data_IF_093781811527
#
_entry.id   IF_093781811527
#
_cell.length_a   1.000
_cell.length_b   1.000
_cell.length_c   1.000
_cell.angle_alpha   90.00
_cell.angle_beta   90.00
_cell.angle_gamma   90.00
#
_symmetry.space_group_name_H-M   'P 1'
#
loop_
_entity.id
_entity.type
_entity.pdbx_description
1 polymer ?
#
# COMPACT_ATOMS: atom_id res chain seq x y z
N UNK A 1 0.66 33.87 68.05
CA UNK A 1 -0.20 32.74 68.19
C UNK A 1 -0.05 32.07 66.44
N UNK A 2 0.36 30.60 67.02
CA UNK A 2 1.46 30.24 65.97
C UNK A 2 0.14 29.62 64.68
N UNK A 3 0.99 30.02 63.15
CA UNK A 3 0.07 29.34 61.76
C UNK A 3 0.12 28.13 62.08
N UNK A 4 -0.97 27.77 61.36
CA UNK A 4 -1.62 26.80 60.92
C UNK A 4 -0.70 26.00 59.51
N UNK A 5 -0.18 24.13 59.52
CA UNK A 5 0.22 24.07 58.11
C UNK A 5 -0.96 23.32 57.07
N UNK A 6 -1.48 23.79 55.96
CA UNK A 6 -1.95 23.64 55.28
C UNK A 6 -1.45 22.14 54.72
N UNK A 7 -2.30 21.45 55.34
CA UNK A 7 -2.20 20.30 54.54
C UNK A 7 -2.62 19.71 53.07
N UNK A 8 -1.37 19.50 52.40
CA UNK A 8 -1.51 19.14 51.04
C UNK A 8 -2.08 18.12 50.72
N UNK A 9 -3.27 17.79 50.04
CA UNK A 9 -3.67 16.07 49.66
C UNK A 9 -2.89 15.96 47.89
N UNK A 10 -2.15 15.21 47.94
CA UNK A 10 -1.62 15.24 46.74
C UNK A 10 -2.90 13.91 46.09
N UNK A 11 -4.03 13.97 45.11
CA UNK A 11 -4.74 13.18 44.82
C UNK A 11 -4.81 13.05 43.21
N UNK A 12 -3.78 12.25 42.86
CA UNK A 12 -4.26 10.60 42.07
C UNK A 12 -4.23 11.33 40.70
N UNK A 13 -3.76 11.51 39.50
CA UNK A 13 -3.40 11.64 38.14
C UNK A 13 -5.17 10.88 37.69
N UNK A 14 -5.89 12.10 37.25
CA UNK A 14 -6.85 10.99 36.55
C UNK A 14 -6.17 10.52 35.37
N UNK A 15 -5.78 8.80 35.55
CA UNK A 15 -5.69 7.86 34.32
C UNK A 15 -7.21 7.94 33.85
N UNK A 16 -7.14 8.25 32.70
CA UNK A 16 -8.42 7.99 31.23
C UNK A 16 -8.07 7.00 30.93
N UNK A 17 -8.38 5.88 31.34
CA UNK A 17 -8.13 4.92 30.68
C UNK A 17 -9.45 4.82 29.42
N UNK A 18 -8.27 4.75 28.48
CA UNK A 18 -8.70 5.01 27.44
C UNK A 18 -9.14 3.41 26.68
N UNK A 19 -10.63 3.33 26.84
CA UNK A 19 -11.51 1.93 26.45
C UNK A 19 -10.72 1.90 25.41
N UNK A 20 -10.28 0.48 25.10
CA UNK A 20 -9.80 0.31 23.70
C UNK A 20 -10.93 -0.63 23.00
N UNK A 21 -11.65 0.42 21.97
CA UNK A 21 -12.43 -0.18 21.02
C UNK A 21 -11.92 -0.77 20.16
N UNK A 22 -11.80 -2.31 20.58
CA UNK A 22 -11.92 -3.43 19.31
C UNK A 22 -13.33 -3.61 19.04
N UNK A 23 -13.35 -3.18 18.11
CA UNK A 23 -14.54 -3.53 17.39
C UNK A 23 -14.27 -4.97 17.21
N UNK A 24 -14.56 -5.75 17.83
CA UNK A 24 -14.90 -7.15 17.10
C UNK A 24 -16.09 -7.53 16.64
N UNK A 25 -17.00 -6.56 15.75
CA UNK A 25 -17.70 -6.70 15.18
C UNK A 25 -18.12 -8.01 14.64
N UNK A 26 -18.44 -8.86 14.81
CA UNK A 26 -18.66 -10.28 13.96
C UNK A 26 -18.93 -10.40 12.86
N UNK A 27 -18.12 -10.15 11.78
CA UNK A 27 -18.36 -9.73 10.54
C UNK A 27 -18.98 -10.71 9.94
N UNK A 28 -20.23 -10.92 9.43
CA UNK A 28 -21.28 -11.94 8.76
C UNK A 28 -20.76 -12.69 7.98
N UNK A 29 -21.24 -13.64 7.28
CA UNK A 29 -20.61 -14.46 5.87
C UNK A 29 -20.28 -13.38 4.51
N UNK A 30 -21.49 -12.71 4.80
CA UNK A 30 -21.21 -11.37 3.33
C UNK A 30 -20.15 -10.57 3.72
N UNK A 31 -20.11 -10.14 4.63
CA UNK A 31 -18.60 -9.04 4.88
C UNK A 31 -17.42 -9.59 4.74
N UNK A 32 -16.85 -11.27 5.11
CA UNK A 32 -16.28 -11.99 4.81
C UNK A 32 -16.23 -12.22 3.20
N UNK A 33 -16.72 -12.32 2.82
CA UNK A 33 -17.14 -12.77 0.96
C UNK A 33 -16.92 -11.07 0.27
N UNK A 34 -17.53 -9.74 1.05
CA UNK A 34 -17.13 -8.54 0.18
C UNK A 34 -15.78 -8.70 0.68
N UNK A 35 -15.13 -8.68 1.68
CA UNK A 35 -13.22 -8.45 1.85
C UNK A 35 -12.54 -9.41 1.13
N UNK A 36 -13.03 -10.96 0.36
CA UNK A 36 -12.34 -11.18 -0.25
C UNK A 36 -12.51 -11.38 -1.45
N UNK A 37 -13.85 -10.32 -2.02
CA UNK A 37 -14.00 -10.02 -3.59
C UNK A 37 -12.93 -8.74 -3.64
N UNK A 38 -12.76 -8.19 -2.64
CA UNK A 38 -11.78 -6.88 -2.83
C UNK A 38 -10.92 -7.11 -2.51
N UNK A 39 -10.13 -7.99 -1.76
CA UNK A 39 -8.38 -8.72 -2.03
C UNK A 39 -8.58 -8.76 -3.45
N UNK A 40 -9.50 -9.61 -3.86
CA UNK A 40 -9.23 -10.71 -5.16
C UNK A 40 -9.21 -8.96 -5.89
N UNK A 41 -9.79 -8.45 -5.96
CA UNK A 41 -10.18 -7.06 -7.11
C UNK A 41 -8.29 -6.51 -7.20
N UNK A 42 -8.24 -6.31 -5.35
CA UNK A 42 -6.98 -5.55 -5.43
C UNK A 42 -5.68 -6.09 -5.81
N UNK A 43 -5.60 -7.69 -5.97
CA UNK A 43 -4.61 -8.77 -6.44
C UNK A 43 -4.64 -8.55 -7.95
N UNK A 44 -6.06 -8.80 -8.59
CA UNK A 44 -5.51 -8.53 -9.73
C UNK A 44 -5.17 -7.03 -10.77
N UNK A 45 -5.67 -6.51 -9.73
CA UNK A 45 -4.97 -5.35 -10.67
C UNK A 45 -3.78 -4.87 -10.23
N UNK A 46 -3.07 -5.38 -9.14
CA UNK A 46 -1.75 -5.31 -8.64
C UNK A 46 -0.76 -6.59 -9.58
N UNK A 47 -1.35 -7.56 -10.16
CA UNK A 47 -0.77 -8.66 -10.94
C UNK A 47 -0.67 -7.66 -12.76
N UNK A 48 -1.54 -7.07 -13.21
CA UNK A 48 -1.10 -6.01 -14.62
C UNK A 48 -0.08 -5.08 -14.02
N UNK A 49 -0.92 -4.40 -12.94
CA UNK A 49 0.50 -3.47 -12.60
C UNK A 49 1.95 -3.78 -12.71
N UNK A 50 2.57 -4.88 -12.10
CA UNK A 50 3.38 -5.77 -12.03
C UNK A 50 3.98 -6.28 -13.75
N UNK A 51 2.69 -6.75 -14.59
CA UNK A 51 3.13 -6.80 -15.53
C UNK A 51 3.25 -5.75 -16.71
N UNK A 52 2.85 -4.54 -16.23
CA UNK A 52 2.79 -3.31 -16.87
C UNK A 52 4.78 -2.93 -16.97
N UNK A 53 5.06 -2.82 -15.32
CA UNK A 53 6.10 -2.30 -14.64
C UNK A 53 7.29 -3.59 -14.89
N UNK A 54 7.41 -4.65 -15.26
CA UNK A 54 8.01 -5.26 -15.88
C UNK A 54 8.26 -5.36 -17.10
N UNK A 55 7.66 -4.84 -18.20
CA UNK A 55 7.69 -4.46 -19.60
C UNK A 55 8.45 -3.22 -19.07
N UNK A 56 7.98 -2.35 -18.81
CA UNK A 56 8.93 -1.08 -18.67
C UNK A 56 10.31 -1.35 -18.15
N UNK A 57 10.42 -1.87 -17.36
CA UNK A 57 11.79 -2.35 -16.99
C UNK A 57 13.16 -2.76 -17.76
N UNK A 58 11.98 -3.59 -18.38
CA UNK A 58 12.76 -4.15 -20.21
C UNK A 58 12.78 -3.16 -21.29
N UNK A 59 12.06 -2.31 -21.22
CA UNK A 59 12.20 -0.89 -22.00
C UNK A 59 13.36 -0.33 -22.03
N UNK A 60 13.34 0.04 -20.70
CA UNK A 60 14.47 1.04 -19.45
C UNK A 60 16.20 0.29 -20.53
N UNK A 61 15.93 -1.04 -20.04
CA UNK A 61 16.95 -1.62 -20.26
C UNK A 61 17.68 -1.74 -21.63
N UNK A 62 16.63 -2.08 -22.56
CA UNK A 62 16.40 -1.70 -23.94
C UNK A 62 16.99 -0.22 -24.39
N UNK A 63 16.76 0.76 -23.96
CA UNK A 63 17.12 1.90 -24.30
C UNK A 63 18.33 2.63 -23.40
N UNK A 64 18.74 1.84 -22.70
CA UNK A 64 19.92 2.38 -22.08
C UNK A 64 21.37 1.58 -22.72
N UNK A 65 21.08 0.78 -23.63
CA UNK A 65 22.36 0.46 -24.51
C UNK A 65 22.42 1.04 -25.77
N UNK A 66 24.10 1.45 -25.18
CA UNK A 66 24.44 2.59 -26.25
C UNK A 66 25.60 1.97 -27.85
N UNK A 67 24.79 0.67 -27.89
CA UNK A 67 25.67 0.36 -29.06
C UNK A 67 23.89 0.32 -30.00
N UNK A 68 24.23 0.51 -31.63
CA UNK A 68 23.30 -0.10 -32.03
C UNK A 68 22.76 -1.35 -31.84
N UNK A 69 21.20 -1.64 -31.75
CA UNK A 69 20.52 -2.32 -31.20
C UNK A 69 20.16 -3.46 -32.58
N UNK A 70 20.60 -4.87 -32.16
CA UNK A 70 20.12 -5.49 -33.42
C UNK A 70 18.76 -5.64 -34.14
N UNK A 71 18.53 -5.83 -35.26
CA UNK A 71 16.36 -5.39 -35.99
C UNK A 71 15.63 -5.97 -35.13
N UNK A 72 15.66 -7.36 -34.37
CA UNK A 72 15.38 -8.11 -33.95
C UNK A 72 14.83 -7.30 -32.44
N UNK A 73 15.96 -6.76 -31.69
CA UNK A 73 15.33 -5.96 -30.48
C UNK A 73 14.80 -4.64 -30.57
N UNK A 74 15.54 -4.32 -32.04
CA UNK A 74 14.98 -2.17 -32.21
C UNK A 74 13.03 -3.04 -33.16
N UNK A 75 12.97 -4.11 -33.18
CA UNK A 75 11.47 -4.41 -33.82
C UNK A 75 10.78 -4.76 -32.43
N UNK A 76 11.29 -5.52 -31.25
CA UNK A 76 10.83 -5.87 -29.77
C UNK A 76 10.53 -4.12 -29.41
N UNK A 77 11.78 -3.62 -29.30
CA UNK A 77 11.59 -2.10 -28.57
C UNK A 77 10.24 -1.67 -29.00
N UNK A 78 10.08 -1.67 -30.23
CA UNK A 78 9.02 -0.86 -31.70
C UNK A 78 7.96 -1.33 -30.36
N UNK A 79 7.91 -2.68 -31.03
CA UNK A 79 6.26 -3.72 -30.08
C UNK A 79 6.00 -3.55 -28.55
N UNK A 80 7.15 -2.97 -28.12
CA UNK A 80 7.26 -2.80 -26.91
C UNK A 80 6.24 -1.53 -26.44
N UNK A 81 6.50 -0.45 -27.03
CA UNK A 81 6.06 0.80 -27.15
C UNK A 81 5.05 1.24 -27.42
N UNK A 82 4.48 0.43 -28.65
CA UNK A 82 3.29 0.10 -29.27
C UNK A 82 2.55 -0.28 -27.82
N UNK A 83 2.86 -1.49 -27.32
CA UNK A 83 2.26 -1.98 -26.25
C UNK A 83 1.71 -0.71 -24.82
N UNK A 84 2.78 -0.47 -25.02
CA UNK A 84 2.57 0.39 -23.32
C UNK A 84 2.07 1.74 -23.49
N UNK A 85 1.96 2.12 -24.78
CA UNK A 85 1.30 3.53 -25.39
C UNK A 85 -0.10 3.27 -25.95
N UNK A 86 -0.58 2.26 -26.10
CA UNK A 86 -1.93 1.87 -26.79
C UNK A 86 -3.12 1.22 -25.76
N UNK A 87 -2.56 1.06 -24.12
CA UNK A 87 -2.88 0.45 -23.04
C UNK A 87 -3.46 1.08 -22.21
#
# INVERSE_FOLDING_TARGET
>A
MMAAPRRGSDEGSQSASSQANETDSAIDDEGRALQFQTMWSIKKHDLVMKERLSKMKLLDSLIAKQDPLPDYEEALKKKLINKLMSD
#
